data_IF_045415643406
#
_entry.id   IF_045415643406
#
_cell.length_a   1.000
_cell.length_b   1.000
_cell.length_c   1.000
_cell.angle_alpha   90.00
_cell.angle_beta   90.00
_cell.angle_gamma   90.00
#
_symmetry.space_group_name_H-M   'P 1'
#
loop_
_entity.id
_entity.type
_entity.pdbx_description
1 polymer ?
#
# COMPACT_ATOMS: atom_id res chain seq x y z
N UNK A 1 -3.02 7.95 -1.28
CA UNK A 1 -2.81 6.79 -2.37
C UNK A 1 -3.76 5.31 -2.08
N UNK A 2 -3.85 4.43 -3.26
CA UNK A 2 -4.80 3.31 -2.08
C UNK A 2 -3.34 2.12 -2.24
N UNK A 3 -3.61 1.14 -1.16
CA UNK A 3 -3.04 -0.18 -1.35
C UNK A 3 -2.79 -0.61 -2.51
N UNK A 4 -4.18 -0.96 -2.66
CA UNK A 4 -4.55 -1.38 -4.39
C UNK A 4 -3.46 -1.23 -5.40
N UNK A 5 -3.02 -0.27 -4.89
CA UNK A 5 -2.03 0.04 -6.38
C UNK A 5 -0.63 -0.27 -6.52
N UNK A 6 -0.19 -0.60 -5.32
CA UNK A 6 1.13 -1.34 -4.43
C UNK A 6 0.88 -3.08 -4.70
N UNK A 7 0.01 -3.89 -5.15
CA UNK A 7 -0.39 -5.05 -5.16
C UNK A 7 0.08 -4.87 -6.56
N UNK A 8 -1.00 -4.41 -7.49
CA UNK A 8 -0.95 -4.35 -8.63
C UNK A 8 1.22 -4.37 -9.53
N UNK A 9 1.92 -3.55 -8.92
CA UNK A 9 2.96 -3.47 -9.34
C UNK A 9 3.62 -4.60 -9.06
N UNK A 10 3.80 -5.31 -8.19
CA UNK A 10 3.92 -6.41 -7.94
C UNK A 10 3.61 -7.52 -8.95
N UNK A 11 2.32 -7.64 -9.49
CA UNK A 11 1.75 -8.75 -10.32
C UNK A 11 2.41 -8.24 -11.72
N UNK A 12 3.17 -6.85 -11.66
CA UNK A 12 3.78 -6.73 -13.20
C UNK A 12 5.20 -7.20 -12.49
N UNK A 13 6.00 -7.26 -11.86
CA UNK A 13 7.25 -7.13 -11.48
C UNK A 13 7.25 -8.63 -11.48
N UNK A 14 6.72 -9.60 -11.48
CA UNK A 14 6.57 -11.10 -11.69
C UNK A 14 6.06 -11.50 -13.09
N UNK A 15 5.32 -10.72 -14.66
CA UNK A 15 5.27 -10.46 -15.27
C UNK A 15 6.81 -10.23 -16.31
N UNK A 16 7.15 -9.05 -15.66
CA UNK A 16 8.31 -8.66 -16.30
C UNK A 16 10.10 -9.69 -15.89
N UNK A 17 9.89 -9.84 -14.52
CA UNK A 17 11.46 -10.44 -13.71
C UNK A 17 11.48 -12.28 -14.32
N UNK A 18 10.40 -12.82 -14.57
CA UNK A 18 10.57 -14.06 -14.98
C UNK A 18 10.69 -13.76 -16.02
N UNK A 19 11.31 -13.32 -16.79
CA UNK A 19 11.93 -12.81 -18.17
C UNK A 19 13.53 -13.01 -18.46
N UNK A 20 14.37 -13.03 -17.61
CA UNK A 20 15.52 -12.55 -17.65
C UNK A 20 17.14 -13.26 -16.98
N UNK A 21 15.97 -14.70 -15.95
CA UNK A 21 17.31 -15.80 -15.66
C UNK A 21 16.96 -17.20 -15.75
N UNK A 22 17.12 -17.75 -17.03
CA UNK A 22 17.64 -19.29 -16.92
C UNK A 22 16.76 -20.50 -16.67
N UNK A 23 15.54 -20.46 -17.43
CA UNK A 23 15.40 -22.05 -18.05
C UNK A 23 14.95 -21.54 -19.83
N UNK A 24 15.71 -22.53 -20.53
CA UNK A 24 15.49 -22.50 -21.66
C UNK A 24 13.91 -23.30 -22.23
N UNK A 25 12.81 -22.95 -21.43
CA UNK A 25 11.94 -23.11 -22.63
C UNK A 25 11.82 -22.10 -23.78
N UNK A 26 12.46 -23.10 -24.57
CA UNK A 26 11.67 -21.98 -26.60
C UNK A 26 10.64 -21.82 -26.34
N UNK A 27 10.22 -20.11 -25.99
CA UNK A 27 9.04 -19.74 -26.51
C UNK A 27 8.84 -19.95 -28.11
N UNK A 28 7.58 -20.26 -28.59
CA UNK A 28 7.58 -20.42 -29.90
C UNK A 28 6.63 -18.76 -29.95
N UNK A 29 7.54 -17.77 -30.61
CA UNK A 29 7.57 -16.82 -30.78
C UNK A 29 6.24 -16.88 -32.21
N UNK A 30 5.43 -17.68 -32.32
CA UNK A 30 4.15 -17.87 -33.12
C UNK A 30 3.09 -17.61 -32.68
N UNK A 31 2.29 -17.03 -32.76
CA UNK A 31 0.66 -16.99 -32.17
C UNK A 31 -0.04 -17.81 -32.92
N UNK A 32 -0.28 -18.99 -32.20
CA UNK A 32 -1.19 -20.03 -32.36
C UNK A 32 -2.35 -19.25 -32.91
N UNK A 33 -3.41 -19.32 -34.15
CA UNK A 33 -4.12 -18.98 -34.09
C UNK A 33 -5.88 -19.23 -33.86
N UNK A 34 -5.57 -19.90 -32.62
CA UNK A 34 -7.10 -20.62 -31.93
C UNK A 34 -6.80 -19.48 -29.91
N UNK A 35 -5.89 -18.59 -29.77
CA UNK A 35 -6.04 -18.18 -28.91
C UNK A 35 -6.63 -16.34 -29.50
N UNK A 36 -7.56 -16.12 -30.07
CA UNK A 36 -7.77 -15.01 -30.62
C UNK A 36 -8.08 -13.83 -29.29
N UNK A 37 -7.32 -12.75 -29.29
CA UNK A 37 -7.35 -11.40 -28.63
C UNK A 37 -7.91 -11.44 -27.25
N UNK A 38 -7.87 -12.25 -26.38
CA UNK A 38 -7.56 -12.67 -25.13
C UNK A 38 -6.81 -11.23 -23.96
N UNK A 39 -5.09 -11.51 -24.65
CA UNK A 39 -4.16 -10.60 -24.08
C UNK A 39 -4.24 -9.54 -24.12
N UNK A 40 -4.65 -8.77 -25.42
CA UNK A 40 -4.81 -7.58 -25.66
C UNK A 40 -6.18 -6.74 -25.10
N UNK A 41 -6.95 -7.68 -24.94
CA UNK A 41 -8.50 -7.05 -24.13
C UNK A 41 -8.02 -7.24 -22.16
N UNK A 42 -6.64 -8.07 -21.97
CA UNK A 42 -6.15 -7.74 -20.92
C UNK A 42 -5.56 -6.35 -20.52
N UNK A 43 -4.92 -6.63 -21.67
CA UNK A 43 -4.15 -5.16 -21.80
C UNK A 43 -4.93 -3.79 -21.81
N UNK A 44 -5.70 -3.58 -22.45
CA UNK A 44 -6.67 -2.69 -22.62
C UNK A 44 -7.49 -2.55 -21.25
N UNK A 45 -8.13 -3.43 -20.76
CA UNK A 45 -8.71 -3.69 -19.28
C UNK A 45 -7.65 -3.17 -18.40
N UNK A 46 -6.40 -3.42 -18.30
CA UNK A 46 -4.88 -2.56 -17.28
C UNK A 46 -5.06 -1.34 -17.91
N UNK A 47 -4.65 -1.01 -18.68
CA UNK A 47 -4.43 0.61 -19.13
C UNK A 47 -6.06 1.34 -18.77
N UNK A 48 -7.08 1.07 -19.10
CA UNK A 48 -8.39 1.85 -18.54
C UNK A 48 -8.12 1.88 -17.29
N UNK A 49 -8.00 0.85 -16.35
CA UNK A 49 -7.71 0.69 -14.78
C UNK A 49 -6.76 1.90 -14.48
N UNK A 50 -5.55 1.93 -15.00
CA UNK A 50 -4.36 3.04 -14.93
C UNK A 50 -4.92 4.04 -15.14
N UNK A 51 -5.63 4.34 -15.64
CA UNK A 51 -6.56 5.64 -16.33
C UNK A 51 -7.77 5.69 -15.36
N UNK A 52 -7.81 5.27 -14.51
CA UNK A 52 -8.84 5.46 -13.38
C UNK A 52 -10.04 5.01 -14.25
N UNK A 53 -10.62 4.74 -15.46
CA UNK A 53 -11.77 4.46 -16.21
C UNK A 53 -12.41 3.11 -15.69
N UNK A 54 -12.73 2.89 -14.38
CA UNK A 54 -12.82 1.53 -13.75
C UNK A 54 -14.53 0.81 -14.38
N UNK A 55 -15.57 1.90 -14.69
CA UNK A 55 -16.50 1.19 -15.55
C UNK A 55 -16.37 0.14 -16.96
N UNK A 56 -15.08 0.95 -17.24
CA UNK A 56 -14.89 1.08 -18.69
C UNK A 56 -13.74 -0.70 -18.89
N UNK A 57 -12.86 -0.64 -17.80
CA UNK A 57 -11.83 -1.55 -17.43
C UNK A 57 -12.69 -3.36 -16.34
N UNK A 58 -13.93 -3.04 -16.13
CA UNK A 58 -14.75 -3.98 -14.95
C UNK A 58 -15.01 -4.39 -16.81
N UNK A 59 -15.92 -3.45 -17.61
CA UNK A 59 -16.62 -4.71 -19.21
C UNK A 59 -15.46 -4.98 -19.68
N UNK A 60 -14.45 -4.55 -19.67
CA UNK A 60 -13.32 -5.34 -20.40
C UNK A 60 -12.79 -6.77 -19.59
N UNK A 61 -12.82 -6.66 -18.06
CA UNK A 61 -12.35 -7.95 -17.59
C UNK A 61 -13.69 -8.72 -17.75
N UNK A 62 -14.14 -8.47 -17.70
CA UNK A 62 -15.98 -9.65 -18.13
C UNK A 62 -15.79 -10.20 -19.08
N UNK A 63 -15.47 -8.80 -20.15
CA UNK A 63 -15.24 -10.03 -21.59
C UNK A 63 -14.46 -10.72 -21.84
N UNK A 64 -12.68 -10.19 -21.45
CA UNK A 64 -12.25 -11.45 -20.98
C UNK A 64 -12.30 -12.57 -20.68
N UNK A 65 -12.77 -12.61 -19.11
CA UNK A 65 -13.69 -13.85 -18.64
C UNK A 65 -14.62 -14.52 -19.48
N UNK A 66 -15.06 -13.93 -20.02
CA UNK A 66 -16.08 -14.59 -20.88
C UNK A 66 -15.47 -15.81 -21.76
N UNK A 67 -14.22 -15.04 -22.57
CA UNK A 67 -13.69 -15.42 -23.84
C UNK A 67 -12.77 -16.99 -23.05
N UNK A 68 -13.11 -16.70 -21.59
CA UNK A 68 -11.83 -17.85 -21.00
C UNK A 68 -12.36 -19.18 -21.73
N UNK A 69 -11.53 -20.82 -21.80
CA UNK A 69 -11.90 -21.66 -22.35
C UNK A 69 -12.68 -22.38 -21.04
N UNK A 70 -13.84 -22.91 -21.56
CA UNK A 70 -14.55 -23.43 -20.48
C UNK A 70 -14.02 -25.24 -20.06
N UNK A 71 -13.38 -25.62 -20.46
CA UNK A 71 -12.67 -26.64 -19.56
C UNK A 71 -10.84 -26.59 -19.98
N UNK A 72 -10.08 -26.91 -19.12
CA UNK A 72 -8.85 -27.34 -19.33
C UNK A 72 -8.52 -28.86 -19.54
N UNK A 73 -8.67 -28.96 -21.17
CA UNK A 73 -7.64 -29.77 -22.08
C UNK A 73 -6.21 -28.80 -22.47
N UNK A 74 -5.31 -29.77 -21.27
CA UNK A 74 -3.64 -30.19 -21.28
C UNK A 74 -2.85 -29.19 -21.48
N UNK A 75 -3.22 -27.58 -20.97
CA UNK A 75 -2.13 -26.27 -21.01
C UNK A 75 -2.07 -26.44 -19.39
N UNK A 76 -0.81 -26.89 -18.94
CA UNK A 76 -0.57 -26.74 -17.09
C UNK A 76 -0.12 -25.24 -16.84
N UNK A 77 0.08 -24.56 -17.53
CA UNK A 77 0.83 -23.07 -17.30
C UNK A 77 0.09 -22.03 -17.92
N UNK A 78 -0.86 -21.80 -18.16
CA UNK A 78 -1.54 -20.98 -19.00
C UNK A 78 -3.23 -20.19 -18.48
N UNK A 79 -3.74 -21.51 -18.07
CA UNK A 79 -5.45 -21.24 -17.56
C UNK A 79 -5.73 -21.41 -16.08
N UNK A 80 -4.87 -21.30 -15.45
CA UNK A 80 -4.56 -21.07 -13.80
C UNK A 80 -5.27 -20.43 -12.98
N UNK A 81 -4.70 -19.16 -13.43
CA UNK A 81 -4.55 -17.94 -12.45
C UNK A 81 -5.39 -17.10 -13.29
N UNK A 82 -5.92 -16.62 -14.80
CA UNK A 82 -6.83 -16.12 -15.69
C UNK A 82 -8.28 -15.57 -14.54
N UNK A 83 -8.88 -16.55 -14.72
CA UNK A 83 -9.79 -16.35 -13.60
C UNK A 83 -9.76 -15.57 -12.46
N UNK A 84 -8.77 -15.70 -11.40
CA UNK A 84 -8.54 -15.20 -10.29
C UNK A 84 -8.03 -13.57 -9.99
N UNK A 85 -7.22 -13.89 -11.11
CA UNK A 85 -6.51 -12.28 -11.71
C UNK A 85 -8.25 -11.63 -12.00
N UNK A 86 -8.73 -12.39 -13.52
CA UNK A 86 -9.92 -11.20 -14.00
C UNK A 86 -10.88 -10.72 -12.23
N UNK A 87 -11.05 -11.40 -11.68
CA UNK A 87 -12.01 -11.55 -10.58
C UNK A 87 -11.62 -10.43 -9.61
N UNK A 88 -10.25 -10.67 -9.26
CA UNK A 88 -9.45 -9.54 -8.78
C UNK A 88 -9.44 -8.35 -8.96
N UNK A 89 -9.60 -8.10 -10.10
CA UNK A 89 -9.22 -6.72 -10.88
C UNK A 89 -10.87 -6.54 -10.94
N UNK A 90 -11.61 -7.05 -11.31
CA UNK A 90 -13.14 -6.32 -11.59
C UNK A 90 -13.34 -5.63 -10.01
N UNK A 91 -12.95 -6.96 -9.04
CA UNK A 91 -13.02 -6.48 -7.34
C UNK A 91 -12.58 -5.07 -6.89
N UNK A 92 -11.47 -5.44 -7.66
CA UNK A 92 -11.05 -4.04 -7.76
C UNK A 92 -11.26 -2.42 -8.07
N UNK A 93 -11.47 -2.59 -9.55
CA UNK A 93 -12.14 -1.92 -10.05
C UNK A 93 -13.81 -1.43 -9.19
N UNK A 94 -14.65 -2.08 -8.90
CA UNK A 94 -15.52 -1.67 -7.53
C UNK A 94 -15.18 -0.95 -6.57
N UNK A 95 -14.04 -1.52 -6.21
CA UNK A 95 -14.16 -1.05 -4.73
C UNK A 95 -13.41 0.77 -4.97
N UNK A 96 -12.58 0.95 -6.25
CA UNK A 96 -12.28 1.93 -6.86
C UNK A 96 -13.47 2.96 -7.53
N UNK A 97 -14.30 2.28 -7.94
CA UNK A 97 -15.55 2.86 -8.23
C UNK A 97 -16.06 3.14 -7.24
N UNK A 98 -16.60 2.88 -6.27
CA UNK A 98 -17.29 3.22 -4.80
C UNK A 98 -16.69 3.94 -4.24
N UNK A 99 -15.11 4.76 -4.14
CA UNK A 99 -14.47 5.37 -3.41
C UNK A 99 -14.98 6.63 -3.92
N UNK A 100 -14.95 6.70 -5.81
CA UNK A 100 -15.09 7.73 -6.75
C UNK A 100 -16.10 8.54 -6.53
N UNK A 101 -17.14 7.74 -6.80
CA UNK A 101 -18.65 8.08 -6.73
C UNK A 101 -19.28 7.80 -5.16
N UNK A 102 -18.73 7.43 -4.11
CA UNK A 102 -19.03 7.09 -2.77
C UNK A 102 -20.67 6.58 -2.64
N UNK A 103 -20.52 5.65 -4.22
CA UNK A 103 -21.97 4.58 -3.85
C UNK A 103 -21.52 3.37 -2.69
N UNK A 104 -21.61 2.91 -1.84
CA UNK A 104 -21.48 2.11 -1.47
C UNK A 104 -22.11 0.67 -1.34
N UNK A 105 -23.20 0.54 -2.52
CA UNK A 105 -23.90 -0.41 -3.03
C UNK A 105 -22.58 -1.46 -3.83
N UNK A 106 -21.76 -0.27 -4.45
CA UNK A 106 -20.08 -1.29 -5.77
C UNK A 106 -19.66 -1.98 -4.73
N UNK A 107 -18.85 -1.55 -3.32
CA UNK A 107 -18.91 -2.56 -2.39
C UNK A 107 -19.08 -3.70 -2.19
N UNK A 108 -20.28 -4.10 -2.35
CA UNK A 108 -21.09 -5.43 -1.91
C UNK A 108 -20.48 -6.30 -3.53
N UNK A 109 -20.68 -5.69 -4.71
CA UNK A 109 -19.97 -5.99 -5.86
C UNK A 109 -18.72 -6.74 -5.57
N UNK A 110 -18.20 -5.10 -5.46
CA UNK A 110 -16.55 -5.77 -4.86
C UNK A 110 -16.48 -6.71 -4.24
N UNK A 111 -16.87 -6.78 -3.19
CA UNK A 111 -16.67 -8.39 -2.39
C UNK A 111 -16.95 -9.38 -2.73
N UNK A 112 -18.41 -9.55 -3.65
CA UNK A 112 -18.88 -10.89 -4.51
C UNK A 112 -17.65 -11.02 -5.21
N UNK A 113 -16.82 -9.94 -5.56
CA UNK A 113 -15.95 -10.58 -7.05
C UNK A 113 -14.28 -10.76 -6.21
N UNK A 114 -14.10 -10.19 -5.18
CA UNK A 114 -12.95 -10.15 -4.45
C UNK A 114 -13.16 -12.10 -3.74
N UNK A 115 -14.62 -12.14 -3.20
CA UNK A 115 -14.69 -13.81 -2.72
C UNK A 115 -14.62 -14.61 -3.91
N UNK A 116 -15.25 -14.84 -5.13
CA UNK A 116 -14.97 -14.83 -6.39
C UNK A 116 -13.58 -14.96 -6.70
N UNK A 117 -13.00 -14.58 -6.50
CA UNK A 117 -11.16 -14.56 -6.94
C UNK A 117 -10.50 -15.68 -6.18
N UNK A 118 -11.16 -15.75 -4.92
CA UNK A 118 -10.52 -16.04 -3.78
C UNK A 118 -10.54 -17.72 -4.10
N UNK A 119 -11.87 -18.32 -4.15
CA UNK A 119 -12.30 -19.57 -4.52
C UNK A 119 -11.98 -19.63 -6.17
N UNK A 120 -11.42 -18.96 -7.17
CA UNK A 120 -10.85 -19.75 -7.66
C UNK A 120 -9.16 -19.85 -7.42
N UNK A 121 -9.08 -19.39 -6.33
CA UNK A 121 -7.05 -19.28 -6.38
C UNK A 121 -6.44 -20.23 -6.03
N UNK A 122 -5.56 -20.61 -6.61
CA UNK A 122 -4.93 -21.94 -6.66
C UNK A 122 -3.23 -21.90 -5.96
N UNK A 123 -3.18 -20.40 -6.55
CA UNK A 123 -1.57 -20.30 -5.81
C UNK A 123 -1.91 -19.12 -4.66
N UNK A 124 -0.86 -20.15 -3.61
CA UNK A 124 -0.99 -19.08 -2.34
C UNK A 124 -0.91 -17.85 -2.30
N UNK A 125 0.23 -17.24 -3.38
CA UNK A 125 0.08 -15.85 -3.58
C UNK A 125 -0.63 -14.86 -4.09
N UNK A 126 -1.75 -15.61 -4.99
CA UNK A 126 -3.01 -15.42 -5.63
C UNK A 126 -4.07 -15.01 -4.22
N UNK A 127 -4.24 -16.38 -3.55
CA UNK A 127 -4.93 -16.40 -2.41
C UNK A 127 -4.75 -15.36 -1.07
N UNK A 128 -3.12 -15.07 -0.86
CA UNK A 128 -3.10 -13.71 -0.19
C UNK A 128 -3.58 -12.64 -0.63
N UNK A 129 -3.31 -12.38 -2.08
CA UNK A 129 -3.86 -11.13 -2.37
C UNK A 129 -5.33 -10.96 -2.89
N UNK A 130 -5.56 -11.80 -3.10
CA UNK A 130 -7.29 -11.93 -3.00
C UNK A 130 -8.53 -11.81 -1.68
N UNK A 131 -7.35 -12.80 -0.32
CA UNK A 131 -7.81 -11.72 1.05
C UNK A 131 -7.60 -10.66 1.67
N UNK A 132 -6.22 -9.99 0.91
CA UNK A 132 -6.00 -8.60 1.43
C UNK A 132 -7.04 -7.56 0.84
N UNK A 133 -7.39 -8.32 -0.53
CA UNK A 133 -8.43 -7.43 -1.22
C UNK A 133 -9.79 -7.27 -0.73
N UNK A 134 -10.11 -8.53 -0.02
CA UNK A 134 -11.44 -8.70 0.21
C UNK A 134 -11.46 -8.21 1.60
N UNK A 135 -10.43 -8.38 2.17
CA UNK A 135 -10.45 -7.48 3.60
C UNK A 135 -10.35 -6.12 3.47
N UNK A 136 -9.83 -5.25 2.40
CA UNK A 136 -10.07 -3.92 2.38
C UNK A 136 -11.32 -3.78 2.16
N UNK A 137 -12.57 -4.32 1.19
CA UNK A 137 -13.95 -4.30 0.68
C UNK A 137 -14.49 -4.40 2.45
N UNK A 138 -14.33 -5.16 2.93
CA UNK A 138 -14.77 -5.22 4.12
C UNK A 138 -14.49 -3.94 5.39
N UNK A 139 -13.51 -3.71 5.43
CA UNK A 139 -12.93 -2.25 5.76
C UNK A 139 -13.79 -0.97 5.23
N UNK A 140 -13.64 -0.86 4.17
CA UNK A 140 -14.31 0.25 3.71
C UNK A 140 -16.40 0.11 3.94
N UNK A 141 -16.47 -1.09 3.98
CA UNK A 141 -17.99 -1.07 4.42
C UNK A 141 -17.84 -0.98 6.03
N UNK A 142 -17.24 -1.09 7.09
CA UNK A 142 -16.93 -0.33 8.22
C UNK A 142 -17.20 -1.63 9.24
N UNK A 143 -16.74 -3.22 8.70
CA UNK A 143 -17.01 -4.54 9.03
C UNK A 143 -15.84 -5.06 9.11
N UNK A 144 -14.85 -4.22 10.38
CA UNK A 144 -13.60 -3.98 10.62
C UNK A 144 -13.25 -5.60 11.63
N UNK A 145 -14.11 -6.25 11.96
CA UNK A 145 -13.85 -7.61 12.86
C UNK A 145 -14.04 -8.55 11.57
N UNK A 146 -14.69 -8.55 10.66
CA UNK A 146 -14.80 -9.82 9.13
C UNK A 146 -13.23 -9.00 8.26
N UNK A 147 -12.81 -7.58 8.06
CA UNK A 147 -12.12 -7.50 7.77
C UNK A 147 -9.98 -7.77 8.44
N UNK A 148 -10.69 -7.89 9.68
CA UNK A 148 -9.43 -8.06 10.33
C UNK A 148 -9.22 -9.76 10.39
N UNK A 149 -10.35 -10.26 10.34
CA UNK A 149 -9.98 -12.10 10.38
C UNK A 149 -9.88 -12.31 8.93
N UNK A 150 -9.85 -11.57 7.78
CA UNK A 150 -9.17 -12.00 6.12
C UNK A 150 -7.83 -11.15 6.43
N UNK A 151 -7.03 -10.67 7.20
CA UNK A 151 -5.76 -10.24 7.20
C UNK A 151 -4.97 -11.17 8.36
N UNK A 152 -5.71 -11.76 9.17
CA UNK A 152 -5.22 -12.90 10.45
C UNK A 152 -5.06 -14.18 9.00
N UNK A 153 -5.58 -14.38 8.63
CA UNK A 153 -5.48 -15.44 7.98
C UNK A 153 -4.52 -15.66 6.69
N UNK A 154 -4.26 -14.17 6.08
CA UNK A 154 -2.81 -14.32 6.01
C UNK A 154 -1.58 -14.48 6.28
N UNK A 155 -1.38 -13.80 7.59
CA UNK A 155 -0.65 -13.84 8.53
C UNK A 155 -0.14 -15.46 8.71
N UNK A 156 -1.35 -16.09 9.17
CA UNK A 156 -1.45 -17.36 9.87
C UNK A 156 -0.73 -18.45 8.51
N UNK A 157 -1.46 -18.30 7.22
CA UNK A 157 -1.44 -19.29 5.96
C UNK A 157 -0.49 -18.87 4.95
N UNK A 158 0.32 -17.63 4.68
CA UNK A 158 0.54 -17.32 3.70
C UNK A 158 2.73 -16.52 3.97
N UNK A 159 2.32 -16.64 5.34
CA UNK A 159 3.56 -15.54 5.70
C UNK A 159 4.81 -16.86 6.73
N UNK A 160 3.98 -17.82 7.08
CA UNK A 160 5.21 -18.90 7.28
C UNK A 160 5.79 -19.70 6.57
N UNK A 161 5.03 -19.73 5.44
CA UNK A 161 6.04 -20.80 4.47
C UNK A 161 6.67 -19.73 3.29
N UNK A 162 7.42 -18.56 3.75
CA UNK A 162 8.04 -17.79 3.11
C UNK A 162 7.81 -17.33 1.61
N UNK A 163 6.00 -17.47 1.26
CA UNK A 163 5.57 -17.32 0.30
C UNK A 163 5.28 -16.24 -0.27
N UNK A 164 4.99 -15.16 0.92
CA UNK A 164 5.00 -13.79 0.83
C UNK A 164 6.23 -12.74 1.39
N UNK A 165 6.78 -11.88 0.31
CA UNK A 165 7.63 -10.92 0.66
C UNK A 165 7.62 -10.31 1.61
N UNK A 166 8.77 -9.50 2.11
CA UNK A 166 8.88 -8.62 3.09
C UNK A 166 7.74 -7.33 2.69
N UNK A 167 7.46 -6.90 1.81
CA UNK A 167 7.32 -5.63 1.27
C UNK A 167 5.09 -6.39 1.85
N UNK A 168 4.78 -7.05 1.25
CA UNK A 168 3.43 -7.53 1.42
C UNK A 168 3.74 -7.38 3.44
N UNK A 169 4.01 -8.25 3.96
CA UNK A 169 3.59 -7.95 5.62
C UNK A 169 3.30 -7.09 6.31
N UNK A 170 4.23 -5.97 5.95
CA UNK A 170 4.08 -4.45 6.03
C UNK A 170 2.77 -3.90 6.19
N UNK A 171 2.10 -4.16 4.93
CA UNK A 171 0.89 -3.67 4.48
C UNK A 171 -0.11 -4.23 5.16
N UNK A 172 -0.05 -5.49 5.06
CA UNK A 172 -1.23 -6.49 5.85
C UNK A 172 -1.49 -6.24 7.27
N UNK A 173 0.20 -6.03 7.75
CA UNK A 173 0.37 -5.53 9.41
C UNK A 173 -0.31 -4.26 9.85
N UNK A 174 -0.43 -3.41 8.94
CA UNK A 174 -1.00 -1.45 8.86
C UNK A 174 -2.23 -2.24 8.65
N UNK A 175 -2.54 -2.60 7.54
CA UNK A 175 -4.18 -3.03 7.36
C UNK A 175 -4.84 -3.46 8.57
N UNK A 176 -4.80 -4.91 9.28
CA UNK A 176 -4.75 -5.40 10.64
C UNK A 176 -4.77 -4.76 11.15
N UNK A 177 -3.74 -3.96 11.73
CA UNK A 177 -3.80 -3.11 13.37
C UNK A 177 -4.73 -1.98 12.40
N UNK A 178 -5.17 -0.92 11.54
CA UNK A 178 -5.93 -0.21 11.37
C UNK A 178 -7.58 -0.86 10.92
N UNK A 179 -7.95 -1.75 10.90
CA UNK A 179 -8.75 -3.29 11.21
C UNK A 179 -8.83 -3.03 12.84
N UNK A 180 -8.16 -3.57 13.43
CA UNK A 180 -8.56 -3.48 15.08
C UNK A 180 -8.74 -2.14 15.53
N UNK A 181 -7.99 -1.40 15.51
CA UNK A 181 -8.29 0.54 15.66
C UNK A 181 -9.38 0.88 15.67
N UNK A 182 -10.25 0.61 14.01
CA UNK A 182 -11.88 0.98 13.97
C UNK A 182 -12.77 0.11 14.43
N UNK A 183 -12.03 -0.81 15.14
CA UNK A 183 -13.10 -1.77 15.29
C UNK A 183 -13.11 -1.37 17.38
N UNK A 184 -12.70 -1.03 17.80
CA UNK A 184 -12.18 -0.50 19.22
C UNK A 184 -11.29 -1.35 19.90
N UNK A 185 -10.69 -2.20 19.02
CA UNK A 185 -9.71 -3.23 20.06
C UNK A 185 -8.56 -1.89 19.95
N UNK A 186 -8.21 -1.04 21.10
CA UNK A 186 -6.90 -0.61 21.08
C UNK A 186 -5.72 -1.24 21.54
N UNK A 187 -6.05 -2.37 22.04
CA UNK A 187 -4.85 -3.22 22.83
C UNK A 187 -4.26 -3.95 21.63
N UNK A 188 -5.43 -4.68 21.13
CA UNK A 188 -4.83 -5.52 19.78
C UNK A 188 -4.04 -4.99 18.86
N UNK A 189 -4.92 -3.21 18.31
CA UNK A 189 -4.09 -2.32 17.30
C UNK A 189 -2.70 -2.00 17.76
N UNK A 190 -2.61 -1.60 19.03
CA UNK A 190 -1.36 -1.93 19.55
C UNK A 190 -0.30 -2.80 19.65
N UNK A 191 -0.77 -3.97 19.99
CA UNK A 191 0.44 -4.93 19.65
C UNK A 191 0.75 -5.34 18.23
N UNK A 192 -0.50 -5.22 17.06
CA UNK A 192 -0.16 -5.16 16.07
C UNK A 192 1.20 -3.91 15.13
N UNK A 193 0.89 -3.34 15.65
CA UNK A 193 1.86 -1.62 14.87
C UNK A 193 3.24 -2.01 15.90
N UNK A 194 3.23 -2.73 16.57
CA UNK A 194 4.50 -2.30 17.06
C UNK A 194 4.90 -3.73 16.70
N UNK A 195 4.31 -4.83 16.38
CA UNK A 195 5.34 -5.85 15.18
C UNK A 195 5.30 -5.20 13.76
N UNK A 196 5.11 -4.29 13.48
CA UNK A 196 5.05 -3.70 12.01
C UNK A 196 5.87 -2.65 12.23
N UNK A 197 6.20 -2.01 13.35
CA UNK A 197 7.56 -1.19 13.68
C UNK A 197 8.65 -2.39 13.78
N UNK A 198 8.89 -2.95 14.30
CA UNK A 198 9.84 -3.96 14.42
C UNK A 198 10.30 -4.57 13.12
N UNK A 199 8.72 -4.90 11.85
CA UNK A 199 9.17 -5.44 11.00
C UNK A 199 9.62 -4.00 9.90
N UNK A 200 9.49 -3.06 10.13
CA UNK A 200 10.08 -1.72 9.00
C UNK A 200 11.31 -1.79 10.14
N UNK A 201 11.79 -1.90 10.83
CA UNK A 201 13.35 -1.78 11.29
C UNK A 201 14.08 -2.73 10.89
N UNK A 202 13.98 -4.32 10.44
CA UNK A 202 14.33 -5.44 10.05
C UNK A 202 14.17 -4.72 8.55
N UNK A 203 13.74 -4.02 7.98
CA UNK A 203 13.54 -3.95 5.92
C UNK A 203 14.30 -3.03 5.89
N UNK A 204 14.61 -1.84 7.02
CA UNK A 204 15.80 -0.65 6.86
C UNK A 204 16.83 -1.22 6.96
N UNK A 205 17.36 -2.58 7.87
CA UNK A 205 18.31 -2.94 8.53
C UNK A 205 19.29 -3.55 7.47
N UNK A 206 18.49 -4.10 6.43
CA UNK A 206 18.48 -5.25 5.05
C UNK A 206 18.62 -4.31 3.89
N UNK A 207 18.29 -3.18 4.16
CA UNK A 207 18.67 -1.86 3.07
C UNK A 207 17.67 -1.93 2.16
N UNK A 208 16.53 -2.73 2.17
CA UNK A 208 15.10 -3.34 1.06
C UNK A 208 14.03 -2.40 1.05
N UNK A 209 14.57 -1.09 2.50
CA UNK A 209 13.60 0.03 2.38
C UNK A 209 13.41 1.03 1.07
N UNK A 210 11.87 1.04 0.72
CA UNK A 210 11.66 1.39 -0.50
C UNK A 210 10.87 2.57 -0.11
N UNK A 211 10.50 3.70 -1.31
CA UNK A 211 9.43 4.74 -0.85
C UNK A 211 8.05 4.64 0.21
N UNK A 212 7.38 2.97 -0.39
CA UNK A 212 6.43 2.53 0.47
C UNK A 212 6.53 2.55 1.74
N UNK A 213 7.76 1.92 2.30
CA UNK A 213 8.05 1.95 3.92
C UNK A 213 8.12 3.20 4.32
N UNK A 214 8.70 4.05 3.14
CA UNK A 214 8.46 5.79 3.96
C UNK A 214 6.76 6.09 4.04
N UNK A 215 5.71 6.05 3.15
CA UNK A 215 4.80 6.16 3.34
C UNK A 215 4.03 5.68 4.46
N UNK A 216 4.49 3.82 4.92
CA UNK A 216 4.14 3.28 6.15
C UNK A 216 4.51 3.98 7.38
N UNK A 217 5.71 4.10 7.48
CA UNK A 217 6.03 4.77 9.09
C UNK A 217 5.39 6.05 8.67
N UNK A 218 4.78 6.78 8.11
CA UNK A 218 3.79 7.72 8.67
C UNK A 218 2.90 7.77 8.72
N UNK A 219 2.09 7.31 8.18
CA UNK A 219 0.81 5.97 8.39
C UNK A 219 0.72 6.11 9.70
N UNK A 220 1.81 5.15 9.84
CA UNK A 220 1.71 4.07 11.66
C UNK A 220 1.76 5.79 12.58
N UNK A 221 2.69 6.53 12.33
CA UNK A 221 3.21 7.72 12.94
C UNK A 221 1.46 8.83 12.86
N UNK A 222 0.73 8.38 11.87
CA UNK A 222 -0.76 9.18 12.30
C UNK A 222 -1.78 8.33 13.51
N UNK A 223 -1.48 7.22 12.83
CA UNK A 223 -2.23 6.25 13.74
C UNK A 223 -1.80 6.10 15.37
N UNK A 224 -0.49 6.51 15.74
CA UNK A 224 -0.31 6.31 17.06
C UNK A 224 -0.48 7.82 17.55
N UNK A 225 -0.85 9.11 16.68
CA UNK A 225 -1.42 10.45 17.25
C UNK A 225 -2.81 10.04 17.45
N UNK A 226 -3.43 9.44 16.82
CA UNK A 226 -5.20 8.80 16.73
C UNK A 226 -5.28 7.66 17.77
N UNK A 227 -4.20 7.10 18.25
CA UNK A 227 -3.78 6.69 19.57
C UNK A 227 -3.75 7.40 20.93
N UNK A 228 -3.53 8.66 20.55
CA UNK A 228 -2.65 9.59 21.92
C UNK A 228 -1.48 9.17 22.36
N UNK A 229 -0.36 8.00 21.81
CA UNK A 229 0.77 7.43 21.63
C UNK A 229 2.17 8.51 21.06
N UNK A 230 1.45 9.64 21.69
CA UNK A 230 2.56 10.91 20.97
C UNK A 230 4.16 10.36 20.98
N UNK A 231 4.23 9.04 22.19
CA UNK A 231 5.68 9.08 22.33
C UNK A 231 6.39 8.00 21.35
N UNK A 232 5.68 6.89 20.73
CA UNK A 232 5.73 6.06 19.55
C UNK A 232 5.55 6.77 18.37
N UNK A 233 4.44 7.79 18.10
CA UNK A 233 4.54 8.85 17.03
C UNK A 233 6.02 9.53 16.66
N UNK A 234 6.38 10.23 17.60
CA UNK A 234 7.79 10.64 17.94
C UNK A 234 8.55 10.37 17.27
N UNK A 235 8.88 8.51 17.76
CA UNK A 235 9.75 7.48 17.49
C UNK A 235 9.54 6.62 16.01
N UNK A 236 8.59 7.05 15.82
CA UNK A 236 8.62 6.72 14.03
C UNK A 236 8.88 7.39 13.45
N UNK A 237 8.22 8.97 13.32
CA UNK A 237 8.45 9.99 13.00
C UNK A 237 9.99 10.85 12.91
N UNK A 238 10.99 10.48 14.14
CA UNK A 238 12.12 10.52 13.52
C UNK A 238 12.80 9.21 13.09
N UNK A 239 12.56 8.24 12.85
CA UNK A 239 12.91 6.99 11.73
C UNK A 239 12.88 7.13 10.33
N UNK A 240 11.26 7.97 10.30
CA UNK A 240 10.85 8.23 8.97
C UNK A 240 11.92 9.28 8.06
N UNK A 241 11.93 10.91 9.42
CA UNK A 241 13.00 12.14 9.18
C UNK A 241 14.84 11.52 8.41
N UNK A 242 14.98 9.94 9.19
CA UNK A 242 16.06 9.75 9.06
C UNK A 242 16.24 8.92 7.85
N UNK A 243 15.49 8.55 7.91
CA UNK A 243 15.39 7.91 5.65
C UNK A 243 14.66 8.60 5.17
N UNK A 244 14.33 9.57 5.10
CA UNK A 244 14.32 10.63 3.99
C UNK A 244 15.21 11.51 3.91
N UNK A 245 16.09 11.76 5.19
CA UNK A 245 17.40 12.23 4.80
C UNK A 245 18.71 11.71 4.19
N UNK A 246 18.72 10.14 4.26
CA UNK A 246 19.69 9.26 3.87
C UNK A 246 18.91 8.71 2.44
N UNK A 247 17.81 9.06 1.79
CA UNK A 247 17.77 8.72 0.96
C UNK A 247 18.08 10.36 -0.10
N UNK A 248 17.65 11.27 0.33
CA UNK A 248 17.95 12.52 -0.52
C UNK A 248 19.54 12.60 -0.44
N UNK A 249 20.14 12.46 0.50
CA UNK A 249 21.82 12.15 0.38
C UNK A 249 22.21 11.13 -0.66
N UNK A 250 21.52 10.15 -0.74
CA UNK A 250 21.65 9.08 -1.52
C UNK A 250 21.39 9.11 -3.25
N UNK A 251 20.72 9.57 -3.41
CA UNK A 251 20.48 9.87 -4.42
C UNK A 251 19.52 11.23 -4.90
N UNK A 252 19.24 12.27 -4.02
CA UNK A 252 19.07 13.66 -4.98
C UNK A 252 17.25 13.58 -4.50
N UNK A 253 17.13 14.93 -5.44
CA UNK A 253 15.63 14.89 -5.74
C UNK A 253 15.25 14.12 -7.09
N UNK A 254 15.89 13.95 -7.49
CA UNK A 254 15.55 12.69 -9.37
C UNK A 254 15.04 11.46 -9.01
N UNK A 255 14.68 10.67 -8.14
CA UNK A 255 14.27 9.36 -7.64
C UNK A 255 12.53 9.57 -7.91
N UNK A 256 12.30 8.32 -8.06
CA UNK A 256 10.23 8.41 -8.24
C UNK A 256 10.36 8.41 -6.52
N UNK A 257 9.21 9.07 -6.34
CA UNK A 257 8.50 9.62 -4.86
C UNK A 257 8.88 10.32 -4.18
N UNK A 258 9.98 10.94 -4.94
CA UNK A 258 10.46 12.75 -4.53
C UNK A 258 8.92 13.50 -3.88
N UNK A 259 8.42 13.59 -4.82
CA UNK A 259 7.20 14.80 -4.79
C UNK A 259 6.11 14.18 -3.06
N UNK A 260 6.28 12.42 -2.89
CA UNK A 260 5.68 12.83 -1.54
C UNK A 260 6.83 12.62 -0.46
N UNK A 261 8.16 13.17 -0.27
CA UNK A 261 9.13 13.63 0.75
C UNK A 261 8.87 15.02 0.82
N UNK A 262 8.48 16.03 -0.29
CA UNK A 262 8.11 17.32 -0.01
C UNK A 262 7.16 17.47 0.64
N UNK A 263 6.00 17.24 0.58
CA UNK A 263 4.85 17.10 1.35
C UNK A 263 5.03 16.26 2.63
N UNK A 264 5.73 15.24 2.76
CA UNK A 264 5.66 14.73 3.90
C UNK A 264 6.62 15.76 5.07
N UNK A 265 8.05 16.10 4.31
CA UNK A 265 8.28 16.42 5.50
C UNK A 265 7.56 17.87 5.89
N UNK A 266 6.89 18.84 5.19
CA UNK A 266 6.47 19.75 5.84
C UNK A 266 5.27 19.20 6.56
N UNK A 267 4.80 18.39 6.51
CA UNK A 267 3.43 17.87 7.24
C UNK A 267 4.01 17.43 8.66
N UNK A 268 5.18 16.52 8.99
CA UNK A 268 6.46 16.07 9.53
C UNK A 268 6.55 17.47 10.42
N UNK A 269 6.66 18.16 9.62
CA UNK A 269 7.32 19.77 10.36
C UNK A 269 5.98 20.19 11.14
N UNK A 270 4.85 20.45 10.59
CA UNK A 270 3.59 21.15 11.29
C UNK A 270 3.23 20.18 12.56
N UNK A 271 3.56 18.69 12.22
CA UNK A 271 2.91 17.92 13.94
C UNK A 271 4.00 17.77 14.51
N UNK A 272 4.91 18.02 14.48
CA UNK A 272 6.60 18.52 15.45
C UNK A 272 6.06 20.00 16.51
N UNK A 273 4.90 20.81 15.59
CA UNK A 273 4.65 22.05 16.16
C UNK A 273 3.72 21.91 16.91
N UNK A 274 2.97 21.23 15.85
CA UNK A 274 1.46 20.97 17.11
C UNK A 274 1.78 20.05 18.33
N UNK A 275 2.67 19.27 18.44
CA UNK A 275 2.95 17.94 19.55
C UNK A 275 4.13 19.22 20.67
N UNK A 276 5.00 20.07 19.88
CA UNK A 276 5.63 21.31 20.91
C UNK A 276 4.61 21.91 21.88
N UNK A 277 3.28 22.39 20.80
CA UNK A 277 2.14 23.22 21.60
C UNK A 277 1.57 22.39 22.61
N UNK A 278 1.23 21.17 22.41
CA UNK A 278 0.61 20.56 23.21
C UNK A 278 1.48 20.10 24.45
N UNK A 279 2.65 19.95 24.44
CA UNK A 279 3.70 19.81 25.46
C UNK A 279 4.03 21.10 26.53
N UNK A 280 4.20 22.38 25.54
CA UNK A 280 4.14 23.66 26.22
C UNK A 280 2.61 23.52 27.25
N UNK A 281 1.47 22.91 26.59
CA UNK A 281 0.05 23.17 27.87
C UNK A 281 0.58 22.28 28.74
N UNK A 282 1.21 21.20 28.76
CA UNK A 282 1.77 20.25 29.84
C UNK A 282 2.45 20.49 30.98
N UNK A 283 3.51 21.72 30.61
CA UNK A 283 4.42 22.14 31.07
C UNK A 283 5.86 21.18 31.02
N UNK A 284 5.72 20.49 29.69
CA UNK A 284 6.77 19.61 29.22
C UNK A 284 8.17 20.20 28.71
N UNK A 285 9.06 21.33 29.17
CA UNK A 285 9.55 22.52 28.51
C UNK A 285 10.95 21.41 27.61
N UNK A 286 11.23 20.45 27.87
CA UNK A 286 12.58 19.67 27.36
C UNK A 286 11.70 18.95 26.24
N UNK A 287 10.72 18.71 26.31
CA UNK A 287 9.49 17.72 25.19
C UNK A 287 9.27 19.19 24.55
N UNK A 288 9.13 20.18 24.48
CA UNK A 288 8.72 21.41 23.69
C UNK A 288 10.07 21.93 22.77
N UNK A 289 11.08 21.78 23.31
CA UNK A 289 12.36 22.20 22.93
C UNK A 289 13.23 20.86 21.33
N UNK A 290 12.69 19.91 22.24
CA UNK A 290 12.93 18.63 21.22
C UNK A 290 12.17 18.55 19.97
N UNK A 291 10.81 19.06 20.12
CA UNK A 291 9.49 18.75 19.04
C UNK A 291 10.18 20.17 18.31
N UNK A 292 10.31 21.06 18.91
CA UNK A 292 10.68 22.68 18.31
C UNK A 292 12.05 22.53 16.96
N UNK A 293 12.81 21.37 18.04
CA UNK A 293 14.03 21.14 17.27
C UNK A 293 13.85 19.67 16.12
N UNK A 294 12.64 19.08 16.00
CA UNK A 294 12.78 18.46 15.22
C UNK A 294 12.03 18.75 14.17
N UNK A 295 10.88 19.82 13.92
CA UNK A 295 9.95 20.51 13.26
C UNK A 295 11.36 21.34 12.44
N UNK A 296 11.98 22.00 13.04
CA UNK A 296 13.27 22.70 12.49
C UNK A 296 14.17 21.96 10.99
N UNK A 297 14.35 20.77 11.97
CA UNK A 297 15.01 20.12 10.40
C UNK A 297 14.45 19.19 9.68
N UNK A 298 12.93 19.16 9.66
CA UNK A 298 12.17 18.31 8.78
C UNK A 298 11.72 19.66 7.68
N UNK A 299 11.99 21.37 8.47
CA UNK A 299 11.83 22.28 7.40
C UNK A 299 12.86 22.58 6.84
N UNK A 300 14.61 22.19 7.56
CA UNK A 300 15.10 22.63 6.73
C UNK A 300 15.80 21.75 5.66
N UNK A 301 14.91 20.35 5.47
CA UNK A 301 15.42 19.30 4.96
C UNK A 301 14.77 20.03 3.04
N UNK A 302 13.11 19.95 3.72
CA UNK A 302 12.33 20.52 2.28
C UNK A 302 13.00 21.72 2.04
N UNK A 303 13.33 22.78 2.49
CA UNK A 303 13.73 24.32 2.34
C UNK A 303 15.25 23.72 1.27
N UNK A 304 16.08 23.12 1.56
CA UNK A 304 17.60 22.60 1.00
C UNK A 304 17.36 21.68 -0.28
N UNK A 305 15.90 20.72 -0.23
CA UNK A 305 16.26 19.95 -1.34
C UNK A 305 14.73 20.05 -2.20
N UNK A 306 14.14 21.05 -1.64
CA UNK A 306 12.94 21.68 -2.45
C UNK A 306 13.18 22.99 -2.58
N UNK A 307 13.74 23.30 -3.29
CA UNK A 307 13.82 25.24 -3.40
C UNK A 307 12.30 25.95 -3.53
N UNK A 308 11.81 25.20 -4.94
CA UNK A 308 10.44 25.09 -5.48
C UNK A 308 9.10 25.19 -5.09
N UNK A 309 9.32 24.61 -3.71
CA UNK A 309 8.28 24.07 -2.88
C UNK A 309 7.27 25.71 -2.36
N UNK A 310 5.92 24.66 -2.98
CA UNK A 310 4.74 25.50 -2.45
C UNK A 310 4.75 26.37 -1.56
N UNK A 311 5.28 25.30 -0.61
CA UNK A 311 5.30 25.28 1.15
C UNK A 311 6.23 25.96 1.88
N UNK A 312 7.18 26.12 1.26
CA UNK A 312 8.41 27.20 1.84
C UNK A 312 8.32 28.77 2.00
N UNK A 313 7.10 29.15 1.44
CA UNK A 313 6.51 30.44 2.00
C UNK A 313 6.07 30.58 3.69
N UNK A 314 5.04 29.40 3.44
CA UNK A 314 4.83 28.78 4.65
C UNK A 314 5.50 28.74 6.13
N UNK A 315 6.53 27.59 5.27
CA UNK A 315 7.50 27.36 6.66
C UNK A 315 8.26 28.30 6.86
N UNK A 316 8.97 29.21 5.84
CA UNK A 316 9.81 30.67 6.49
C UNK A 316 8.84 31.13 7.34
N UNK A 317 7.27 31.28 7.70
CA UNK A 317 6.32 32.27 8.12
C UNK A 317 6.86 31.42 9.84
N UNK A 318 6.46 30.22 9.68
CA UNK A 318 6.32 29.42 11.10
C UNK A 318 7.90 29.62 11.20
N UNK A 319 8.84 29.34 10.83
CA UNK A 319 10.52 29.46 11.62
C UNK A 319 10.54 30.70 12.34
N UNK A 320 9.93 32.20 12.04
CA UNK A 320 9.85 33.13 12.64
C UNK A 320 9.12 33.17 13.83
N UNK A 321 8.37 32.58 13.83
CA UNK A 321 7.01 32.48 14.69
C UNK A 321 7.53 31.83 16.00
N UNK A 322 8.58 30.73 16.16
CA UNK A 322 8.93 29.79 16.74
C UNK A 322 10.23 30.62 17.90
#
# INVERSE_FOLDING_TARGET
>A
MSVLRKVFIRSIACFFTMGLLGCGCLYPSTPTPQSPNLYADVSKAENLQYSNKYRAAIAKYEQALRKLPRFPADTKVVNVSFPTFFKYHIAFCYAKLAEAEGDISLYVKAETAARESYETAILPSDQADALYLWGYVLFKQERYGEASAKYEKIIERFLQDGVVGHHFLKEVLYALGKAYFEFGDEGEARQIFSQLEARIQTIIQEGDSDFYTAETIYALGKVYLELNDEAAARRVFAKLEAQIEADLRRFGVHFHGVDFYEETLYELGTVYLELADKAAALGKTYTVLSDKTAARRAFALLIEHFPDSSYNAKVERLLQEQ
#
